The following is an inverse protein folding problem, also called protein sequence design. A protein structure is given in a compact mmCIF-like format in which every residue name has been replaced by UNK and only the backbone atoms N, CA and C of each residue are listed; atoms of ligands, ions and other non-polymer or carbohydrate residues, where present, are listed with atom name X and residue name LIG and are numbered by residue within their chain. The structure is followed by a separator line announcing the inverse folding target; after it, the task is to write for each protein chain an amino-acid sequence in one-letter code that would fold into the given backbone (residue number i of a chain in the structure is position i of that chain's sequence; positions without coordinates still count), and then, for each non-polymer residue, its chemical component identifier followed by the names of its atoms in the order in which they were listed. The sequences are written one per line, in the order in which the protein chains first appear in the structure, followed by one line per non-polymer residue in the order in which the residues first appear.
data_IF_878122734562
#
_entry.id   IF_878122734562
#
_cell.length_a   1.000
_cell.length_b   1.000
_cell.length_c   1.000
_cell.angle_alpha   90.00
_cell.angle_beta   90.00
_cell.angle_gamma   90.00
#
_symmetry.space_group_name_H-M   'P 1'
#
loop_
_entity.id
_entity.type
_entity.pdbx_description
1 polymer ?
#
# COMPACT_ATOMS: atom_id res chain seq x y z
N UNK A 1 34.29 0.32 -2.29
CA UNK A 1 33.26 0.14 -2.93
C UNK A 1 32.40 1.00 -2.30
N UNK A 2 31.91 1.75 -3.15
CA UNK A 2 30.75 2.57 -2.77
C UNK A 2 29.54 1.61 -1.93
N UNK A 3 29.05 1.28 -0.75
CA UNK A 3 28.39 1.09 -0.04
C UNK A 3 26.42 1.31 -0.59
N UNK A 4 26.16 0.58 -0.99
CA UNK A 4 24.86 1.16 -2.13
C UNK A 4 23.75 1.36 -0.97
N UNK A 5 23.38 2.41 -0.88
CA UNK A 5 22.47 2.86 0.75
C UNK A 5 21.29 2.98 -0.71
N UNK A 6 20.00 2.21 0.16
CA UNK A 6 18.79 1.99 -0.52
C UNK A 6 18.06 2.90 0.53
N UNK A 7 16.39 3.28 0.00
CA UNK A 7 15.63 3.78 0.78
C UNK A 7 14.66 3.22 0.87
N UNK A 8 14.13 3.07 1.70
CA UNK A 8 12.80 1.74 2.46
C UNK A 8 12.00 3.37 2.25
N UNK A 9 10.43 2.62 2.03
CA UNK A 9 9.06 3.29 1.76
C UNK A 9 8.17 2.53 2.26
N UNK A 10 7.25 3.36 3.57
CA UNK A 10 6.66 2.58 4.13
C UNK A 10 4.74 3.39 3.85
N UNK A 11 4.13 2.44 3.79
CA UNK A 11 2.40 2.42 4.03
C UNK A 11 1.69 1.75 4.56
N UNK A 12 0.54 1.79 4.71
CA UNK A 12 -0.82 1.22 5.13
C UNK A 12 -1.04 0.48 4.06
N UNK A 13 -1.19 -1.14 4.43
CA UNK A 13 -2.26 -2.02 3.39
C UNK A 13 -3.70 -2.10 3.15
N UNK A 14 -4.25 -1.09 2.72
CA UNK A 14 -5.81 -1.24 3.38
C UNK A 14 -6.62 -2.31 1.93
N UNK A 15 -6.33 -3.78 2.68
CA UNK A 15 -7.26 -4.12 1.72
C UNK A 15 -8.62 -5.06 2.23
N UNK A 16 -9.96 -4.83 1.88
CA UNK A 16 -11.35 -4.82 1.81
C UNK A 16 -11.97 -5.70 1.02
N UNK A 17 -12.98 -6.53 1.74
CA UNK A 17 -13.85 -7.36 0.96
C UNK A 17 -15.36 -7.25 1.58
N UNK A 18 -15.63 -5.77 0.69
CA UNK A 18 -17.03 -5.26 1.61
C UNK A 18 -16.76 -4.77 3.35
N UNK A 19 -17.81 -5.23 4.06
CA UNK A 19 -17.28 -5.18 5.88
C UNK A 19 -15.87 -6.20 6.21
N UNK A 20 -15.48 -7.13 5.24
CA UNK A 20 -14.67 -8.33 5.47
C UNK A 20 -13.34 -7.45 5.26
N UNK A 21 -12.29 -7.82 6.08
CA UNK A 21 -11.04 -7.43 6.55
C UNK A 21 -10.01 -8.28 5.38
N UNK A 22 -8.58 -7.78 5.03
CA UNK A 22 -7.64 -8.91 4.56
C UNK A 22 -7.27 -9.79 4.97
N UNK A 23 -7.29 -10.28 6.19
CA UNK A 23 -7.33 -11.69 6.94
C UNK A 23 -8.19 -12.75 6.61
N UNK A 24 -9.62 -12.11 6.70
CA UNK A 24 -10.75 -13.32 6.42
C UNK A 24 -10.74 -13.90 5.33
N UNK A 25 -10.32 -13.03 4.60
CA UNK A 25 -10.25 -14.27 2.76
C UNK A 25 -8.76 -14.48 2.64
N UNK A 26 -7.58 -14.66 3.32
CA UNK A 26 -6.86 -14.91 3.47
C UNK A 26 -6.10 -15.97 2.70
N UNK A 27 -6.42 -17.42 2.91
CA UNK A 27 -6.76 -18.88 1.95
C UNK A 27 -7.09 -18.46 0.91
N UNK A 28 -8.57 -18.17 0.73
CA UNK A 28 -8.77 -18.07 -0.43
C UNK A 28 -9.06 -17.33 -1.75
N UNK A 29 -8.16 -16.08 -1.27
CA UNK A 29 -8.08 -14.66 -2.32
C UNK A 29 -6.48 -13.85 -2.47
N UNK A 30 -6.28 -13.69 -0.50
CA UNK A 30 -5.08 -13.11 -0.45
C UNK A 30 -3.87 -13.72 -0.83
N UNK A 31 -3.56 -15.00 0.00
CA UNK A 31 -2.33 -15.86 -0.58
C UNK A 31 -2.27 -16.17 -1.83
N UNK A 32 -3.39 -16.75 -2.95
CA UNK A 32 -3.15 -17.11 -4.06
C UNK A 32 -3.10 -16.02 -4.97
N UNK A 33 -3.66 -14.76 -4.22
CA UNK A 33 -3.15 -13.26 -5.09
C UNK A 33 -1.54 -13.45 -5.50
N UNK A 34 -0.51 -13.62 -4.36
CA UNK A 34 0.78 -13.24 -4.40
C UNK A 34 1.52 -14.63 -4.54
N UNK A 35 0.76 -15.81 -3.99
CA UNK A 35 1.74 -16.94 -4.68
C UNK A 35 1.35 -17.58 -5.80
N UNK A 36 0.49 -17.17 -6.90
CA UNK A 36 0.12 -17.78 -8.17
C UNK A 36 1.18 -16.87 -9.36
N UNK A 37 2.23 -17.95 -9.14
CA UNK A 37 3.61 -17.58 -10.53
C UNK A 37 2.17 -17.20 -11.84
N UNK A 38 1.72 -18.04 -12.54
CA UNK A 38 0.45 -17.57 -13.50
C UNK A 38 -0.29 -16.25 -13.39
N UNK A 39 0.22 -15.51 -12.74
CA UNK A 39 -0.15 -13.77 -12.63
C UNK A 39 0.46 -13.03 -12.99
N UNK A 40 0.19 -12.08 -14.15
CA UNK A 40 0.67 -11.37 -14.89
C UNK A 40 -0.03 -10.01 -15.23
N UNK A 41 -0.03 -8.48 -14.79
CA UNK A 41 -0.76 -7.37 -14.99
C UNK A 41 0.22 -7.11 -16.30
N UNK A 42 -0.75 -7.45 -17.23
CA UNK A 42 -0.25 -6.52 -18.60
C UNK A 42 -0.18 -5.09 -18.94
N UNK A 43 0.65 -4.08 -19.19
CA UNK A 43 0.54 -2.56 -19.17
C UNK A 43 1.07 -2.18 -20.51
N UNK A 44 0.42 -2.19 -21.84
CA UNK A 44 1.48 -2.12 -22.98
C UNK A 44 2.39 -3.58 -23.57
N UNK A 45 3.49 -3.41 -23.77
CA UNK A 45 4.54 -4.21 -23.50
C UNK A 45 4.95 -4.81 -22.63
N UNK A 46 4.87 -3.86 -21.75
CA UNK A 46 4.99 -4.48 -20.29
C UNK A 46 4.80 -5.23 -18.64
N UNK A 47 4.90 -5.80 -18.60
CA UNK A 47 4.57 -6.64 -17.76
C UNK A 47 5.10 -6.65 -16.16
N UNK A 48 3.70 -6.83 -15.23
CA UNK A 48 4.11 -6.68 -13.52
C UNK A 48 3.62 -7.99 -12.96
N UNK A 49 4.55 -8.54 -12.40
CA UNK A 49 3.86 -10.12 -11.87
C UNK A 49 4.99 -10.40 -10.26
N UNK A 50 4.66 -11.00 -9.71
CA UNK A 50 5.42 -11.22 -8.29
C UNK A 50 6.44 -12.57 -8.50
N UNK A 51 7.70 -12.31 -7.79
CA UNK A 51 8.58 -13.54 -7.97
C UNK A 51 9.25 -13.66 -6.93
N UNK A 52 9.53 -15.09 -6.26
CA UNK A 52 10.14 -15.12 -5.16
C UNK A 52 9.53 -14.70 -3.75
N UNK A 53 8.20 -15.05 -3.76
CA UNK A 53 7.23 -14.82 -2.36
C UNK A 53 7.59 -16.01 -1.53
N UNK A 54 7.72 -15.48 -0.33
CA UNK A 54 7.89 -16.26 1.22
C UNK A 54 6.69 -15.71 1.87
N UNK A 55 6.13 -16.71 2.60
CA UNK A 55 5.48 -16.56 3.86
C UNK A 55 6.52 -16.84 5.03
N UNK A 56 7.07 -15.71 5.48
CA UNK A 56 8.23 -15.82 6.72
C UNK A 56 8.00 -14.84 7.94
N UNK A 57 8.67 -15.85 9.19
CA UNK A 57 8.43 -15.39 10.10
C UNK A 57 9.88 -14.11 10.39
N UNK A 58 9.18 -13.02 10.61
CA UNK A 58 10.27 -12.07 10.68
C UNK A 58 10.29 -11.57 12.23
N UNK A 59 11.91 -11.65 12.77
CA UNK A 59 12.49 -11.29 14.49
C UNK A 59 13.17 -10.33 13.96
N UNK A 60 12.58 -9.16 14.68
CA UNK A 60 13.15 -7.96 15.32
C UNK A 60 14.53 -8.30 16.80
N UNK A 61 15.69 -7.29 16.51
CA UNK A 61 16.46 -7.59 17.64
C UNK A 61 15.65 -7.30 19.06
N UNK A 62 14.70 -6.94 19.51
CA UNK A 62 13.98 -6.31 20.52
C UNK A 62 12.78 -7.65 20.75
N UNK A 63 13.43 -8.90 20.60
CA UNK A 63 12.15 -10.19 20.34
C UNK A 63 10.88 -9.75 19.77
N UNK A 64 10.80 -9.03 18.76
CA UNK A 64 9.22 -8.59 18.31
C UNK A 64 9.42 -9.88 17.75
N UNK A 65 8.26 -10.71 16.87
CA UNK A 65 7.97 -11.71 15.80
C UNK A 65 6.66 -10.88 15.35
N UNK A 66 7.03 -11.08 13.76
CA UNK A 66 5.59 -11.26 12.87
C UNK A 66 5.81 -11.89 11.74
N UNK A 67 4.23 -12.59 11.52
CA UNK A 67 4.04 -13.23 10.05
C UNK A 67 3.97 -12.01 9.23
N UNK A 68 4.77 -12.13 7.96
CA UNK A 68 4.50 -11.46 6.74
C UNK A 68 4.95 -11.99 5.36
N UNK A 69 4.23 -11.56 4.14
CA UNK A 69 4.78 -11.79 2.97
C UNK A 69 6.02 -11.34 2.29
N UNK A 70 6.71 -11.69 1.87
CA UNK A 70 8.40 -10.74 1.38
C UNK A 70 8.25 -11.66 -0.12
N UNK A 71 8.83 -10.57 -0.68
CA UNK A 71 9.18 -10.97 -1.89
C UNK A 71 9.54 -10.04 -3.45
N UNK A 72 8.91 -9.79 -4.45
CA UNK A 72 9.66 -8.81 -5.72
C UNK A 72 8.29 -8.78 -6.33
N UNK A 73 8.38 -7.13 -6.31
CA UNK A 73 7.61 -6.93 -7.78
C UNK A 73 8.49 -7.15 -8.92
N UNK A 74 8.48 -7.21 -10.22
CA UNK A 74 9.30 -7.14 -11.57
C UNK A 74 8.32 -6.16 -12.18
N UNK A 75 8.75 -5.38 -12.87
CA UNK A 75 8.47 -4.24 -14.00
C UNK A 75 9.45 -5.37 -15.78
N UNK A 76 8.85 -6.02 -16.33
CA UNK A 76 9.47 -7.14 -17.35
C UNK A 76 8.91 -5.99 -18.72
N UNK A 77 10.24 -4.91 -19.39
CA UNK A 77 9.52 -4.34 -19.75
C UNK A 77 10.95 -4.10 -21.32
N UNK A 78 10.30 -3.68 -22.23
CA UNK A 78 11.41 -3.17 -23.17
C UNK A 78 12.07 -1.77 -23.35
N UNK A 79 13.26 -1.21 -23.05
CA UNK A 79 13.38 0.03 -23.33
C UNK A 79 13.98 0.52 -24.40
N UNK A 80 13.44 1.16 -25.20
CA UNK A 80 13.14 1.99 -26.75
C UNK A 80 14.19 3.38 -26.74
N UNK A 81 15.27 3.06 -27.58
CA UNK A 81 16.04 3.79 -27.76
C UNK A 81 15.56 4.75 -28.87
N UNK A 82 15.31 5.64 -29.68
CA UNK A 82 15.95 6.43 -31.00
C UNK A 82 16.62 6.59 -31.06
N UNK A 83 17.65 7.76 -30.53
CA UNK A 83 18.40 7.88 -30.49
C UNK A 83 19.91 7.89 -29.78
N UNK A 84 20.87 8.02 -29.53
CA UNK A 84 22.26 8.61 -29.08
C UNK A 84 23.28 9.45 -29.09
N UNK A 85 23.81 10.30 -28.61
CA UNK A 85 24.59 11.24 -28.19
C UNK A 85 25.97 10.69 -28.66
N UNK A 86 26.49 10.90 -29.31
CA UNK A 86 27.91 10.61 -30.05
C UNK A 86 28.95 11.92 -29.56
N UNK A 87 29.93 12.20 -29.11
CA UNK A 87 30.70 13.18 -28.54
C UNK A 87 31.22 13.88 -29.96
N UNK A 88 31.20 14.87 -30.40
CA UNK A 88 31.69 16.09 -31.44
C UNK A 88 30.80 15.85 -32.76
N UNK A 89 30.16 15.01 -32.61
CA UNK A 89 29.25 14.56 -33.84
C UNK A 89 27.15 14.97 -33.41
N UNK A 90 27.09 14.96 -31.90
CA UNK A 90 25.44 15.65 -31.66
C UNK A 90 24.83 14.22 -31.22
N UNK A 91 23.47 14.21 -31.84
CA UNK A 91 22.23 13.28 -31.33
C UNK A 91 22.53 12.58 -32.94
N UNK A 92 22.56 11.64 -33.25
CA UNK A 92 22.16 10.79 -34.41
C UNK A 92 21.01 9.75 -33.78
N UNK A 93 20.29 9.54 -34.68
CA UNK A 93 19.29 8.20 -34.99
C UNK A 93 19.70 7.35 -35.07
N UNK A 94 19.47 6.49 -33.82
CA UNK A 94 20.28 5.20 -33.64
C UNK A 94 18.56 4.34 -32.98
N UNK A 95 17.87 3.87 -33.75
CA UNK A 95 17.19 2.75 -33.30
C UNK A 95 17.45 1.32 -32.48
N UNK A 96 17.04 1.11 -31.00
CA UNK A 96 17.52 0.13 -30.71
C UNK A 96 16.53 -0.27 -28.76
N UNK A 97 16.24 -1.84 -29.20
CA UNK A 97 15.33 -2.25 -27.85
C UNK A 97 16.45 -2.80 -26.91
N UNK A 98 16.09 -2.67 -26.01
CA UNK A 98 16.73 -3.79 -24.47
C UNK A 98 16.16 -4.39 -23.44
N UNK A 99 15.48 -5.41 -23.78
CA UNK A 99 14.79 -6.15 -22.41
C UNK A 99 15.51 -5.55 -20.83
N UNK A 100 14.23 -5.69 -20.16
CA UNK A 100 14.82 -4.71 -18.95
C UNK A 100 13.71 -5.30 -17.68
N UNK A 101 14.39 -5.56 -16.91
CA UNK A 101 13.49 -6.35 -15.66
C UNK A 101 13.76 -5.53 -13.84
N UNK A 102 13.51 -4.29 -14.28
CA UNK A 102 14.02 -3.58 -12.74
C UNK A 102 12.80 -4.44 -11.89
N UNK A 103 13.08 -4.06 -10.53
CA UNK A 103 12.26 -4.80 -9.42
C UNK A 103 12.46 -4.10 -8.27
N UNK A 104 11.89 -4.55 -7.02
CA UNK A 104 11.83 -4.20 -5.86
C UNK A 104 11.13 -4.90 -4.40
N UNK A 105 11.72 -4.88 -3.82
CA UNK A 105 11.43 -5.90 -2.68
C UNK A 105 10.71 -5.04 -1.76
N UNK A 106 9.65 -6.54 -1.34
CA UNK A 106 8.24 -5.85 -0.77
C UNK A 106 8.29 -6.67 0.55
N UNK A 107 8.00 -6.24 1.89
CA UNK A 107 7.66 -7.09 3.39
C UNK A 107 6.25 -6.01 3.55
N UNK A 108 5.29 -7.07 3.34
CA UNK A 108 3.78 -6.36 3.98
C UNK A 108 3.97 -7.55 4.97
N UNK A 109 4.02 -7.32 5.85
CA UNK A 109 3.28 -7.71 7.66
C UNK A 109 2.06 -7.61 8.25
N UNK A 110 1.73 -9.09 8.22
CA UNK A 110 0.27 -9.17 8.42
C UNK A 110 -0.34 -8.72 9.76
N UNK A 111 0.47 -8.90 10.74
CA UNK A 111 -0.11 -8.37 11.45
C UNK A 111 -0.58 -6.68 12.42
N UNK A 112 0.07 -5.70 11.57
CA UNK A 112 -0.54 -4.41 11.55
C UNK A 112 -0.79 -4.15 9.91
N UNK A 113 -0.66 -4.42 8.63
CA UNK A 113 -0.94 -4.33 7.40
C UNK A 113 0.00 -3.47 6.81
N UNK A 114 0.92 -3.24 7.71
CA UNK A 114 1.92 -2.71 6.70
C UNK A 114 3.05 -3.03 6.24
N UNK A 115 3.45 -1.96 5.00
CA UNK A 115 3.73 -2.20 3.58
C UNK A 115 5.28 -1.85 3.60
N UNK A 116 6.25 -2.17 3.97
CA UNK A 116 7.66 -2.37 3.81
C UNK A 116 8.12 -2.25 2.32
N UNK A 117 9.02 -0.96 2.10
CA UNK A 117 9.08 -1.35 0.67
C UNK A 117 10.08 -0.50 -0.52
N UNK A 118 10.82 -1.18 -0.88
CA UNK A 118 12.46 -0.89 -1.76
C UNK A 118 12.66 -1.02 -2.68
N UNK A 119 12.89 0.31 -3.36
CA UNK A 119 13.36 0.07 -5.31
C UNK A 119 14.89 -0.58 -5.15
N UNK A 120 15.17 -1.72 -5.83
CA UNK A 120 16.38 -2.37 -6.09
C UNK A 120 17.57 -1.68 -6.98
N UNK A 121 16.43 -0.60 -8.27
CA UNK A 121 17.03 -0.14 -8.91
C UNK A 121 16.24 1.33 -9.14
N UNK A 122 16.67 2.66 -9.87
CA UNK A 122 15.64 3.92 -10.44
C UNK A 122 14.68 3.84 -10.94
N UNK A 123 14.35 2.74 -11.76
CA UNK A 123 13.49 2.42 -12.60
C UNK A 123 12.49 1.28 -12.40
N UNK A 124 12.81 0.58 -10.96
CA UNK A 124 11.93 -0.38 -10.63
C UNK A 124 10.54 0.26 -10.32
N UNK A 125 9.89 -1.28 -9.95
CA UNK A 125 7.84 -0.24 -9.70
C UNK A 125 8.36 0.35 -8.15
N UNK A 126 7.20 1.23 -8.98
CA UNK A 126 6.89 1.99 -7.51
C UNK A 126 5.65 1.59 -6.78
N UNK A 127 5.61 1.71 -5.55
CA UNK A 127 4.13 1.61 -4.55
C UNK A 127 3.05 1.42 -5.68
N UNK A 128 2.42 2.75 -6.39
CA UNK A 128 1.24 2.69 -6.58
C UNK A 128 0.91 1.28 -7.87
N UNK A 129 2.39 1.27 -8.58
CA UNK A 129 2.52 0.01 -9.64
C UNK A 129 2.43 -1.44 -8.97
N UNK A 130 2.56 -1.39 -7.29
CA UNK A 130 2.46 -2.77 -6.72
C UNK A 130 1.39 -2.60 -6.32
N UNK A 131 0.24 -1.31 -5.49
CA UNK A 131 -0.94 -1.46 -5.69
C UNK A 131 -1.76 -2.01 -6.59
N UNK A 132 -1.85 -1.39 -7.73
CA UNK A 132 -2.47 -1.73 -8.85
C UNK A 132 -2.08 -2.99 -9.53
N UNK A 133 -1.34 -4.10 -9.17
CA UNK A 133 -0.70 -5.02 -9.62
C UNK A 133 -1.37 -6.27 -8.64
N UNK A 134 -1.25 -6.14 -7.00
CA UNK A 134 -2.01 -6.74 -5.82
C UNK A 134 -3.30 -6.69 -6.29
N UNK A 135 -3.78 -5.63 -6.45
CA UNK A 135 -5.39 -5.18 -7.05
C UNK A 135 -5.98 -5.87 -7.80
N UNK A 136 -5.14 -6.05 -8.94
CA UNK A 136 -5.61 -6.72 -9.85
C UNK A 136 -5.56 -8.13 -10.01
N UNK A 137 -4.85 -8.81 -9.29
CA UNK A 137 -4.15 -10.24 -8.78
C UNK A 137 -5.99 -10.45 -7.59
N UNK A 138 -5.43 -9.66 -6.64
CA UNK A 138 -7.01 -9.99 -5.29
C UNK A 138 -8.10 -9.96 -6.38
N UNK A 139 -8.44 -9.16 -7.64
CA UNK A 139 -9.81 -9.36 -8.21
C UNK A 139 -9.51 -10.04 -9.13
N UNK A 140 -9.05 -10.81 -9.76
CA UNK A 140 -8.29 -12.17 -10.52
C UNK A 140 -8.53 -13.70 -9.40
N UNK A 141 -7.99 -13.19 -8.38
CA UNK A 141 -8.41 -14.67 -7.60
C UNK A 141 -10.00 -14.66 -6.69
N UNK A 142 -10.78 -13.43 -6.85
CA UNK A 142 -12.00 -13.47 -6.25
C UNK A 142 -13.06 -13.54 -7.31
N UNK A 143 -12.20 -13.53 -8.40
CA UNK A 143 -13.57 -13.90 -9.57
C UNK A 143 -13.30 -15.09 -9.66
N UNK A 144 -12.50 -16.03 -9.68
CA UNK A 144 -12.31 -17.25 -9.79
C UNK A 144 -12.88 -18.33 -9.19
N UNK A 145 -12.83 -17.45 -7.62
CA UNK A 145 -13.33 -18.18 -6.78
C UNK A 145 -14.98 -18.00 -6.64
N UNK A 146 -15.81 -16.75 -7.34
CA UNK A 146 -17.35 -16.73 -7.70
C UNK A 146 -16.95 -17.28 -8.65
N UNK A 147 -16.70 -17.96 -9.82
CA UNK A 147 -16.81 -18.58 -10.97
C UNK A 147 -17.22 -20.13 -10.13
N UNK A 148 -16.14 -20.64 -9.31
CA UNK A 148 -16.48 -21.94 -8.99
C UNK A 148 -17.55 -21.83 -7.78
N UNK A 149 -17.87 -20.80 -7.12
CA UNK A 149 -19.00 -20.85 -6.39
C UNK A 149 -20.51 -21.13 -7.09
N UNK A 150 -20.23 -20.07 -8.06
CA UNK A 150 -21.31 -20.46 -9.29
C UNK A 150 -21.69 -21.57 -9.44
N UNK A 151 -20.52 -22.44 -10.35
CA UNK A 151 -20.66 -23.41 -10.99
C UNK A 151 -21.20 -24.61 -10.21
N UNK A 152 -21.05 -24.60 -8.67
CA UNK A 152 -21.58 -25.60 -7.83
C UNK A 152 -22.93 -25.62 -7.33
N UNK A 153 -23.69 -23.70 -7.65
CA UNK A 153 -24.93 -23.66 -7.57
C UNK A 153 -25.89 -24.17 -8.71
N UNK A 154 -25.01 -24.05 -10.09
CA UNK A 154 -25.68 -24.76 -10.91
C UNK A 154 -25.61 -26.08 -11.10
N UNK A 155 -24.29 -26.46 -10.63
CA UNK A 155 -24.22 -27.99 -10.49
C UNK A 155 -25.64 -28.69 -9.60
N UNK A 156 -26.28 -28.25 -8.63
CA UNK A 156 -27.50 -28.51 -8.01
C UNK A 156 -28.50 -28.69 -8.27
N UNK A 157 -28.94 -28.49 -9.33
CA UNK A 157 -30.03 -28.69 -10.47
C UNK A 157 -31.23 -28.04 -9.70
N UNK A 158 -31.08 -26.87 -9.14
CA UNK A 158 -31.77 -25.95 -8.46
C UNK A 158 -33.29 -25.36 -9.38
N UNK A 159 -33.88 -25.30 -8.70
CA UNK A 159 -35.24 -24.16 -9.84
C UNK A 159 -34.20 -22.68 -10.25
N UNK A 160 -35.21 -22.21 -10.95
CA UNK A 160 -34.98 -20.96 -11.71
C UNK A 160 -34.63 -19.42 -10.02
N UNK A 161 -35.60 -19.47 -9.68
CA UNK A 161 -35.86 -18.61 -8.45
C UNK A 161 -34.50 -19.04 -7.51
N UNK A 162 -34.68 -20.47 -7.00
CA UNK A 162 -33.69 -21.05 -5.79
C UNK A 162 -32.55 -20.95 -6.12
N UNK A 163 -31.97 -20.95 -7.53
CA UNK A 163 -30.78 -20.73 -7.97
C UNK A 163 -30.30 -19.05 -8.08
N UNK A 164 -31.27 -18.26 -8.76
CA UNK A 164 -31.25 -17.06 -8.25
C UNK A 164 -30.87 -16.34 -6.92
N UNK A 165 -31.59 -16.72 -6.26
CA UNK A 165 -31.85 -16.74 -4.40
C UNK A 165 -30.01 -16.90 -3.91
N UNK A 166 -29.47 -18.16 -4.28
CA UNK A 166 -28.24 -18.38 -4.07
C UNK A 166 -26.97 -17.49 -4.28
N UNK A 167 -27.31 -17.47 -5.85
CA UNK A 167 -26.18 -16.56 -6.62
C UNK A 167 -26.43 -15.19 -5.78
N UNK A 168 -27.34 -14.57 -5.46
CA UNK A 168 -27.40 -13.55 -4.42
C UNK A 168 -26.36 -13.46 -3.63
N UNK A 169 -26.87 -14.49 -2.50
CA UNK A 169 -26.04 -15.12 -1.28
C UNK A 169 -25.06 -15.04 -1.58
N UNK A 170 -24.01 -15.55 -2.24
CA UNK A 170 -22.69 -15.55 -3.18
C UNK A 170 -22.25 -14.34 -3.35
N UNK A 171 -22.66 -13.52 -4.16
CA UNK A 171 -22.05 -12.02 -4.38
C UNK A 171 -22.43 -11.33 -3.16
N UNK A 172 -23.40 -11.14 -1.82
CA UNK A 172 -23.41 -10.98 -0.86
C UNK A 172 -21.76 -11.69 0.15
N UNK A 173 -21.88 -12.48 0.07
CA UNK A 173 -20.60 -13.33 0.99
C UNK A 173 -19.39 -12.83 0.59
N UNK A 174 -19.30 -12.82 -1.13
CA UNK A 174 -17.77 -12.34 -1.59
C UNK A 174 -17.73 -11.39 -2.38
N UNK A 175 -17.70 -9.92 -1.52
CA UNK A 175 -17.55 -8.83 -1.88
C UNK A 175 -16.50 -8.22 -2.67
N UNK A 176 -16.05 -7.52 -3.48
CA UNK A 176 -15.06 -7.14 -4.47
C UNK A 176 -14.28 -6.34 -3.46
N UNK A 177 -13.01 -6.84 -4.25
CA UNK A 177 -11.67 -6.70 -3.56
C UNK A 177 -11.58 -5.14 -4.06
N UNK A 178 -11.28 -4.36 -2.73
CA UNK A 178 -10.74 -2.77 -2.81
C UNK A 178 -9.26 -2.83 -2.17
N UNK A 179 -8.32 -1.85 -2.92
CA UNK A 179 -7.17 -1.87 -2.32
C UNK A 179 -6.27 -0.28 -1.95
N UNK A 180 -6.10 0.13 -1.12
CA UNK A 180 -5.62 1.18 -0.89
C UNK A 180 -4.19 1.35 -0.81
N UNK A 181 -3.11 2.19 -0.85
CA UNK A 181 -2.16 2.05 0.08
C UNK A 181 -2.01 3.70 0.60
N UNK A 182 -1.53 4.23 1.44
CA UNK A 182 -1.22 5.28 2.26
C UNK A 182 -0.47 5.17 2.95
N UNK A 183 0.62 6.36 2.45
CA UNK A 183 2.24 6.49 2.63
C UNK A 183 2.13 6.85 3.94
N UNK A 184 3.02 6.33 5.17
CA UNK A 184 3.35 6.68 6.62
C UNK A 184 4.03 7.95 6.69
N UNK A 185 3.68 8.61 7.39
CA UNK A 185 3.95 9.97 8.02
C UNK A 185 4.47 10.57 9.00
N UNK A 186 5.44 11.41 9.44
CA UNK A 186 5.76 12.00 10.68
C UNK A 186 6.03 13.11 10.64
N UNK A 187 5.49 13.37 11.88
CA UNK A 187 5.13 15.03 12.37
C UNK A 187 6.33 15.96 11.55
N UNK A 188 7.37 15.85 11.74
CA UNK A 188 9.02 16.31 10.98
C UNK A 188 8.10 16.32 9.36
N UNK A 189 8.36 15.49 8.69
CA UNK A 189 8.18 15.10 7.18
C UNK A 189 6.98 16.25 6.98
N UNK A 190 5.71 15.82 7.69
CA UNK A 190 4.61 16.83 7.22
C UNK A 190 5.22 18.35 7.98
N UNK A 191 5.69 19.03 8.68
CA UNK A 191 6.29 19.91 8.67
C UNK A 191 7.55 20.40 7.88
N UNK A 192 8.30 19.69 7.75
CA UNK A 192 9.49 20.09 6.40
C UNK A 192 8.78 20.12 4.79
N UNK A 193 7.42 19.85 4.74
CA UNK A 193 7.15 19.61 3.46
C UNK A 193 5.41 21.14 3.56
N UNK A 194 4.86 21.28 4.74
CA UNK A 194 4.02 22.52 4.63
C UNK A 194 4.77 23.99 5.03
N UNK A 195 6.11 23.86 5.36
CA UNK A 195 7.29 24.77 5.55
C UNK A 195 7.31 25.60 4.04
N UNK A 196 7.59 24.51 3.13
CA UNK A 196 7.34 25.19 1.62
C UNK A 196 6.47 26.04 0.88
N UNK A 197 5.34 25.95 1.56
CA UNK A 197 4.34 27.16 1.39
C UNK A 197 4.62 28.11 1.73
N UNK A 198 4.92 29.62 0.74
CA UNK A 198 4.47 30.22 0.91
C UNK A 198 3.05 30.65 1.79
N UNK A 199 1.94 30.52 1.38
CA UNK A 199 0.48 30.73 1.50
C UNK A 199 0.14 29.61 1.30
N UNK A 200 -0.66 28.80 2.45
CA UNK A 200 -1.29 27.31 2.32
C UNK A 200 -2.75 27.80 2.24
N UNK A 201 -3.29 27.39 0.76
CA UNK A 201 -4.52 28.10 0.77
C UNK A 201 -5.68 26.59 1.27
N UNK A 202 -5.45 25.45 1.62
CA UNK A 202 -6.49 24.49 1.81
C UNK A 202 -5.57 23.43 2.34
N UNK A 203 -6.12 23.06 3.26
CA UNK A 203 -6.04 21.46 3.98
C UNK A 203 -7.27 20.47 3.49
N UNK A 204 -6.90 19.93 2.85
CA UNK A 204 -8.42 18.87 2.48
C UNK A 204 -7.72 17.00 3.22
N UNK A 205 -8.86 16.81 4.49
CA UNK A 205 -8.17 15.18 4.86
C UNK A 205 -9.53 14.76 4.65
N UNK A 206 -9.55 13.18 3.94
CA UNK A 206 -10.62 12.40 3.89
C UNK A 206 -10.19 11.23 4.71
N UNK A 207 -11.33 11.10 5.40
CA UNK A 207 -11.38 9.84 5.83
C UNK A 207 -12.03 8.54 5.45
N UNK A 208 -10.61 7.45 5.20
CA UNK A 208 -10.61 6.24 4.98
C UNK A 208 -11.41 5.11 5.41
N UNK A 209 -11.45 4.00 5.14
CA UNK A 209 -11.70 2.84 6.06
C UNK A 209 -10.28 1.90 6.71
N UNK A 210 -10.40 1.57 7.35
CA UNK A 210 -9.13 0.45 7.94
C UNK A 210 -9.58 -1.24 7.68
N UNK A 211 -8.13 -1.41 8.04
CA UNK A 211 -8.70 -2.73 8.23
C UNK A 211 -8.70 -3.41 9.95
N UNK A 212 -8.78 -2.55 10.55
CA UNK A 212 -8.94 -2.84 12.31
C UNK A 212 -9.95 -1.74 12.40
N UNK A 213 -10.67 -1.88 13.96
CA UNK A 213 -10.89 -0.77 14.61
C UNK A 213 -9.99 -0.17 15.78
N UNK A 214 -9.39 0.50 15.36
CA UNK A 214 -8.95 1.49 16.41
C UNK A 214 -9.33 2.93 16.23
N UNK A 215 -9.32 3.32 17.58
CA UNK A 215 -9.47 4.39 17.95
C UNK A 215 -8.78 5.41 17.31
N UNK A 216 -8.60 6.98 16.49
CA UNK A 216 -8.17 7.86 16.56
C UNK A 216 -8.65 8.78 17.39
N UNK A 217 -7.41 10.43 17.76
CA UNK A 217 -8.38 11.25 17.94
C UNK A 217 -9.71 11.80 17.86
N UNK A 218 -10.08 12.07 19.20
CA UNK A 218 -12.20 11.58 18.90
C UNK A 218 -12.50 12.50 17.98
N UNK A 219 -12.15 13.79 17.54
CA UNK A 219 -13.02 14.29 16.50
C UNK A 219 -13.01 13.70 15.25
N UNK A 220 -11.97 13.06 14.97
CA UNK A 220 -12.02 12.19 13.18
C UNK A 220 -12.74 10.49 13.71
N UNK A 221 -12.63 10.71 15.19
CA UNK A 221 -13.00 8.76 15.46
C UNK A 221 -14.38 9.22 15.12
N UNK A 222 -15.39 10.70 15.56
CA UNK A 222 -16.62 10.51 15.40
C UNK A 222 -16.67 10.94 14.23
N UNK A 223 -16.04 11.21 13.17
CA UNK A 223 -16.98 11.43 11.42
C UNK A 223 -16.82 10.32 11.31
N UNK A 224 -15.93 9.57 11.61
CA UNK A 224 -16.07 8.11 11.25
C UNK A 224 -16.80 6.88 11.55
N UNK A 225 -17.55 7.23 13.16
CA UNK A 225 -18.68 6.71 13.42
C UNK A 225 -19.92 7.31 12.74
N UNK A 226 -20.08 8.49 12.14
CA UNK A 226 -21.23 9.45 11.32
C UNK A 226 -21.38 8.92 9.68
N UNK A 227 -19.66 8.54 9.52
CA UNK A 227 -19.49 7.84 7.61
C UNK A 227 -20.48 6.77 7.82
N UNK A 228 -20.09 5.93 8.32
CA UNK A 228 -20.38 4.45 9.01
C UNK A 228 -21.56 4.23 9.11
N UNK A 229 -22.42 5.34 10.03
CA UNK A 229 -24.34 5.08 10.67
C UNK A 229 -24.91 5.61 9.62
N UNK A 230 -24.40 6.64 8.58
CA UNK A 230 -25.17 6.76 7.39
C UNK A 230 -24.28 6.23 6.34
N UNK A 231 -23.65 5.17 6.32
CA UNK A 231 -23.13 4.34 4.80
C UNK A 231 -22.79 5.21 3.88
N UNK A 232 -22.04 5.90 4.22
CA UNK A 232 -21.30 6.97 3.23
C UNK A 232 -20.02 6.38 2.75
N UNK A 233 -20.23 6.60 1.85
CA UNK A 233 -18.65 6.08 0.61
C UNK A 233 -17.33 7.17 1.30
N UNK A 234 -17.38 8.16 1.51
CA UNK A 234 -16.91 9.28 1.17
C UNK A 234 -16.68 10.46 2.06
N UNK A 235 -16.04 10.45 3.14
CA UNK A 235 -16.19 11.78 4.41
C UNK A 235 -14.94 12.33 4.19
N UNK A 236 -15.14 13.70 3.85
CA UNK A 236 -14.16 15.16 4.48
C UNK A 236 -14.49 16.10 4.90
N UNK A 237 -13.45 16.55 5.70
CA UNK A 237 -12.91 17.91 6.42
C UNK A 237 -11.96 18.95 5.76
N UNK A 238 -12.15 19.88 5.17
CA UNK A 238 -12.06 20.75 3.94
C UNK A 238 -11.90 22.38 4.91
N UNK A 239 -10.55 22.81 5.08
CA UNK A 239 -10.10 23.72 5.04
C UNK A 239 -9.67 24.85 4.29
N UNK A 240 -10.26 26.00 4.05
CA UNK A 240 -9.80 26.67 2.71
C UNK A 240 -9.78 28.46 3.56
N UNK A 241 -8.48 29.30 3.16
CA UNK A 241 -8.41 30.30 2.89
C UNK A 241 -7.77 30.97 1.91
N UNK A 242 -8.11 32.27 1.72
CA UNK A 242 -7.72 32.70 0.50
C UNK A 242 -6.09 33.54 1.03
N UNK A 243 -6.09 34.04 2.39
CA UNK A 243 -5.02 35.07 2.97
C UNK A 243 -4.07 33.90 3.38
N UNK A 244 -4.07 32.84 3.78
CA UNK A 244 -3.82 31.63 4.29
C UNK A 244 -3.73 31.29 5.29
N UNK A 245 -3.49 29.69 5.33
CA UNK A 245 -3.91 29.07 6.62
C UNK A 245 -3.29 29.03 7.59
N UNK A 246 -3.06 29.06 8.68
CA UNK A 246 -1.96 28.56 10.05
C UNK A 246 -1.22 27.62 9.84
N UNK A 247 0.00 27.85 8.91
CA UNK A 247 0.94 26.73 9.36
C UNK A 247 1.16 25.81 10.43
N UNK A 248 1.00 26.21 11.58
CA UNK A 248 1.58 25.29 12.55
C UNK A 248 0.53 24.19 12.90
N UNK A 249 -1.05 25.29 12.89
CA UNK A 249 -1.89 24.58 13.08
C UNK A 249 -2.54 23.52 12.05
N UNK A 250 -1.78 23.54 11.28
CA UNK A 250 -2.07 22.69 10.01
C UNK A 250 -1.12 21.42 10.34
N UNK A 251 -0.11 21.78 10.43
CA UNK A 251 0.91 20.79 10.98
C UNK A 251 0.38 19.70 12.13
N UNK A 252 0.11 20.53 12.71
CA UNK A 252 -0.62 19.97 14.19
C UNK A 252 -1.67 18.55 13.66
N UNK A 253 -3.24 19.40 12.74
CA UNK A 253 -3.97 19.16 12.58
C UNK A 253 -3.52 17.59 11.82
N UNK A 254 -3.01 17.80 10.43
CA UNK A 254 -2.42 16.82 9.49
C UNK A 254 -1.46 15.73 10.34
N UNK A 255 -0.91 16.31 11.59
CA UNK A 255 -0.11 15.16 12.19
C UNK A 255 -1.07 14.26 12.75
N UNK A 256 -1.92 14.57 13.58
CA UNK A 256 -3.13 14.12 14.56
C UNK A 256 -4.09 13.09 13.22
N UNK A 257 -4.47 14.00 12.05
CA UNK A 257 -5.10 13.05 10.99
C UNK A 257 -4.26 11.65 10.73
N UNK A 258 -2.68 11.61 10.77
CA UNK A 258 -2.77 11.06 9.73
C UNK A 258 -1.50 10.40 10.62
N UNK A 259 -1.62 10.17 12.15
CA UNK A 259 -0.92 9.66 12.95
C UNK A 259 -0.47 7.94 12.82
N UNK A 260 -2.21 7.35 12.09
CA UNK A 260 -2.34 6.10 12.28
C UNK A 260 -2.03 5.45 10.66
N UNK A 261 -2.05 6.45 9.56
CA UNK A 261 -1.69 6.69 8.40
C UNK A 261 -3.29 6.12 7.64
N UNK A 262 -4.13 6.62 8.35
CA UNK A 262 -5.59 5.69 7.71
C UNK A 262 -6.08 7.04 6.61
N UNK A 263 -5.78 8.38 6.50
CA UNK A 263 -6.25 9.19 6.15
C UNK A 263 -5.58 9.89 5.11
N UNK A 264 -6.47 10.25 4.15
CA UNK A 264 -5.53 10.75 2.42
C UNK A 264 -5.76 12.21 2.65
N UNK A 265 -4.47 12.92 2.94
CA UNK A 265 -4.61 14.14 3.21
C UNK A 265 -3.89 14.94 1.55
N UNK A 266 -4.57 15.74 1.48
CA UNK A 266 -4.77 17.30 0.22
C UNK A 266 -3.82 18.26 0.68
N UNK A 267 -3.07 19.16 0.32
CA UNK A 267 -2.85 20.58 0.46
C UNK A 267 -2.69 20.90 -1.05
N UNK A 268 -2.88 22.36 -0.98
CA UNK A 268 -2.55 23.05 -2.14
C UNK A 268 -2.63 24.41 -1.62
N UNK A 269 -1.66 25.24 -2.19
CA UNK A 269 -1.03 26.86 -1.91
C UNK A 269 -0.45 27.52 -3.07
N UNK A 270 0.88 28.04 -2.75
CA UNK A 270 1.94 28.88 -3.43
C UNK A 270 2.89 28.66 -2.39
N UNK A 271 4.06 28.16 -3.02
CA UNK A 271 5.36 28.78 -3.05
C UNK A 271 5.91 30.05 -3.03
N UNK A 272 7.11 30.48 -2.74
CA UNK A 272 7.97 31.85 -2.48
C UNK A 272 7.90 32.37 -3.98
N UNK A 273 7.96 31.07 -5.07
CA UNK A 273 7.90 31.98 -6.63
C UNK A 273 6.81 32.50 -6.42
N UNK A 274 5.32 31.99 -6.03
CA UNK A 274 3.59 32.19 -6.31
C UNK A 274 3.70 31.10 -7.30
N UNK A 275 4.20 30.21 -7.44
CA UNK A 275 4.23 28.96 -8.16
C UNK A 275 2.98 28.04 -7.44
N UNK A 276 1.98 27.68 -7.87
CA UNK A 276 1.16 26.15 -6.99
C UNK A 276 1.57 25.41 -7.15
N UNK A 277 1.91 25.14 -5.54
CA UNK A 277 2.23 23.87 -4.74
C UNK A 277 1.25 23.11 -4.08
N UNK A 278 1.34 21.89 -4.97
CA UNK A 278 0.21 20.64 -4.28
C UNK A 278 1.09 20.00 -3.35
N UNK A 279 0.03 19.38 -2.44
CA UNK A 279 0.99 18.35 -1.89
C UNK A 279 0.27 17.09 -1.41
N UNK A 280 0.32 15.84 -1.14
CA UNK A 280 -0.28 14.80 -0.29
C UNK A 280 0.34 14.09 0.74
N UNK A 281 -0.02 12.88 0.83
CA UNK A 281 0.82 12.02 2.19
C UNK A 281 1.88 11.15 1.38
N UNK A 282 2.22 11.07 -0.09
CA UNK A 282 3.21 10.50 -1.04
C UNK A 282 4.36 11.73 -0.99
N UNK A 283 3.92 12.81 -0.88
CA UNK A 283 5.21 14.03 -1.00
C UNK A 283 5.72 14.57 0.28
N UNK A 284 5.29 13.96 1.71
CA UNK A 284 5.33 14.28 3.35
C UNK A 284 5.75 12.88 3.69
N UNK A 285 6.03 11.68 2.88
CA UNK A 285 5.81 10.02 3.74
C UNK A 285 7.76 10.29 4.17
N UNK A 286 7.46 9.18 4.84
CA UNK A 286 8.46 8.79 5.85
C UNK A 286 9.59 8.33 5.12
N UNK A 287 10.24 8.26 5.10
CA UNK A 287 11.92 7.54 4.46
C UNK A 287 12.45 7.40 5.06
N UNK A 288 13.23 5.71 5.46
CA UNK A 288 14.56 5.84 6.14
C UNK A 288 15.18 4.97 4.93
N UNK A 289 16.49 5.81 5.24
CA UNK A 289 17.61 4.86 4.49
C UNK A 289 18.51 3.74 5.42
N UNK A 290 18.81 2.76 4.59
CA UNK A 290 19.11 1.71 4.74
C UNK A 290 20.59 1.46 3.61
N UNK A 291 21.56 1.06 4.55
CA UNK A 291 22.61 0.29 4.18
C UNK A 291 22.75 -0.98 3.61
N UNK A 292 23.11 -1.20 2.31
CA UNK A 292 23.18 -2.78 2.02
C UNK A 292 21.91 -3.97 2.70
N UNK A 293 21.31 -3.81 1.63
CA UNK A 293 19.91 -4.51 1.66
C UNK A 293 20.10 -6.07 1.00
N UNK A 294 20.03 -7.03 1.43
CA UNK A 294 19.92 -8.68 0.85
C UNK A 294 19.92 -8.30 -0.59
N UNK A 295 19.75 -8.91 -1.65
CA UNK A 295 19.11 -9.17 -2.72
C UNK A 295 18.43 -10.75 -2.62
N UNK A 296 18.34 -11.04 -1.46
CA UNK A 296 17.89 -12.68 -1.11
C UNK A 296 16.34 -12.00 -0.56
N UNK A 297 14.52 -11.70 -0.91
CA UNK A 297 14.03 -11.22 -0.19
C UNK A 297 13.39 -11.56 1.11
N UNK A 298 14.02 -13.23 1.83
CA UNK A 298 13.81 -13.55 2.85
C UNK A 298 14.57 -13.14 3.51
N UNK A 299 16.16 -12.95 3.18
CA UNK A 299 16.91 -12.19 3.98
C UNK A 299 16.82 -10.55 4.16
N UNK A 300 16.67 -9.97 2.58
CA UNK A 300 15.91 -8.62 3.10
C UNK A 300 14.77 -7.73 3.97
N UNK A 301 13.37 -9.07 4.33
CA UNK A 301 12.92 -9.34 5.09
C UNK A 301 13.11 -8.92 6.48
N UNK A 302 14.23 -9.67 6.64
CA UNK A 302 14.67 -9.45 8.16
C UNK A 302 14.88 -7.97 8.63
N UNK A 303 16.11 -7.54 7.27
CA UNK A 303 16.52 -6.17 7.74
C UNK A 303 15.45 -5.15 7.67
N UNK A 304 14.74 -5.20 6.52
CA UNK A 304 13.29 -4.30 6.48
C UNK A 304 12.45 -4.32 7.71
N UNK A 305 12.37 -5.57 8.24
CA UNK A 305 11.49 -5.49 9.67
C UNK A 305 12.26 -4.35 10.70
N UNK A 306 13.27 -5.37 10.88
CA UNK A 306 14.26 -4.45 11.93
C UNK A 306 14.03 -3.12 11.82
N UNK A 307 14.50 -2.08 10.67
CA UNK A 307 14.20 -1.08 10.42
C UNK A 307 12.85 -0.11 10.45
N UNK A 308 12.20 -0.98 10.08
CA UNK A 308 10.27 -1.00 10.94
C UNK A 308 10.58 -0.53 12.48
N UNK A 309 11.18 -1.78 12.84
CA UNK A 309 10.64 -1.75 14.43
C UNK A 309 11.62 -0.84 15.46
N UNK A 310 12.47 -0.27 14.61
CA UNK A 310 13.70 1.24 14.74
C UNK A 310 12.32 2.46 15.02
N UNK A 311 11.95 2.51 13.58
CA UNK A 311 11.04 3.59 13.73
C UNK A 311 9.98 3.77 14.17
N UNK A 312 9.64 2.50 14.77
CA UNK A 312 8.49 2.48 16.15
C UNK A 312 8.94 2.38 17.34
N UNK A 313 9.96 1.83 17.55
CA UNK A 313 10.42 2.50 18.74
C UNK A 313 11.31 4.00 19.12
N UNK A 314 11.16 4.31 17.87
CA UNK A 314 11.70 6.08 18.58
C UNK A 314 10.60 6.91 17.99
N UNK A 315 9.38 6.18 17.96
CA UNK A 315 8.07 6.90 17.78
C UNK A 315 7.52 7.87 16.80
N UNK A 316 8.87 7.54 15.52
CA UNK A 316 8.03 8.13 14.09
C UNK A 316 6.88 7.04 13.40
N UNK A 317 6.76 6.02 14.02
CA UNK A 317 5.49 5.27 13.83
C UNK A 317 4.59 4.71 14.45
N UNK A 318 3.81 4.77 14.79
CA UNK A 318 2.86 4.23 15.54
C UNK A 318 2.30 3.14 15.35
N UNK A 319 2.56 2.01 15.62
CA UNK A 319 1.75 1.02 15.50
C UNK A 319 0.29 0.55 16.45
N UNK A 320 -1.09 0.31 16.44
CA UNK A 320 -1.73 -0.04 17.04
C UNK A 320 -1.72 -1.22 17.80
N UNK A 321 -2.05 -1.79 18.69
CA UNK A 321 -1.99 -2.85 19.11
C UNK A 321 -2.97 -4.06 18.05
N UNK A 322 -1.97 -5.11 17.97
CA UNK A 322 -2.94 -6.21 17.21
C UNK A 322 -4.42 -6.48 17.80
N UNK A 323 -5.39 -6.19 16.60
CA UNK A 323 -6.34 -6.84 17.48
C UNK A 323 -6.59 -8.40 17.50
N UNK A 324 -7.58 -8.53 18.74
CA UNK A 324 -7.51 -10.18 19.10
C UNK A 324 -8.01 -10.89 17.93
N UNK A 325 -8.83 -10.86 16.87
CA UNK A 325 -9.30 -10.98 15.97
C UNK A 325 -8.15 -11.47 15.05
N UNK A 326 -7.67 -10.48 14.46
CA UNK A 326 -6.32 -10.57 13.94
C UNK A 326 -5.15 -11.29 14.43
N UNK A 327 -4.50 -11.50 15.51
CA UNK A 327 -3.92 -12.39 16.06
C UNK A 327 -4.81 -13.71 16.20
N UNK A 328 -5.86 -14.15 16.42
CA UNK A 328 -5.68 -15.45 16.33
C UNK A 328 -5.92 -15.90 14.82
N UNK A 329 -6.69 -15.24 13.90
CA UNK A 329 -6.62 -15.31 12.65
C UNK A 329 -4.90 -15.79 12.01
N UNK A 330 -3.79 -15.06 12.77
CA UNK A 330 -2.56 -15.37 12.42
C UNK A 330 -1.67 -16.68 12.99
N UNK A 331 -2.11 -16.98 14.32
CA UNK A 331 -2.02 -18.17 14.91
C UNK A 331 -2.57 -19.14 13.90
N UNK A 332 -3.46 -19.44 13.63
CA UNK A 332 -4.40 -20.16 12.21
C UNK A 332 -3.78 -20.50 11.19
N UNK A 333 -2.77 -19.17 10.65
CA UNK A 333 -2.52 -19.35 9.84
C UNK A 333 -0.78 -20.08 9.60
N UNK A 334 -0.47 -19.50 11.23
CA UNK A 334 1.06 -19.98 11.42
C UNK A 334 0.71 -21.75 10.99
N UNK A 335 -0.12 -22.07 12.23
CA UNK A 335 -0.18 -23.58 12.40
C UNK A 335 -0.62 -24.92 10.85
N UNK A 336 -1.17 -23.81 10.07
CA UNK A 336 -1.77 -24.59 8.83
C UNK A 336 -0.56 -24.70 8.33
N UNK A 337 0.89 -23.63 8.23
CA UNK A 337 1.79 -23.56 7.04
C UNK A 337 2.82 -23.25 7.59
N UNK A 338 3.48 -23.61 9.17
CA UNK A 338 4.50 -24.29 9.71
C UNK A 338 4.58 -25.39 10.73
#
# INVERSE_FOLDING_TARGET
MASKTSTIELANFVCRFGEKVMLDEFDKIVYPAFFKDSLKRKYGETKFFFEKVNLVKVKASNDSEALAIAGRIIKDTVLRRDQVYVPGEGLRQKKGRLASAPSSIFLLILDNHRLVFVKETPDAPTKEQFRSTALVFLRQMHAALLKKELINIDEMGLSRDDSKREKEKIYKKYERPTLEMIALTSQDSIEDFIQKYEILNQVKITINDRNDEFNSDGFFESLKESKDAIKSDDTAVVHNSKEGLDKNEAVSQVSSATAQGHQTVSLKGKDESGGTLIGNNEHFQLKKKIDEISSDPVDAAAQMFEAFTDLVAHGLVKVPNTARSTSAKIKEIIEKRF
#
